data_IF_734941337292
#
_entry.id   IF_734941337292
#
_cell.length_a   1.000
_cell.length_b   1.000
_cell.length_c   1.000
_cell.angle_alpha   90.00
_cell.angle_beta   90.00
_cell.angle_gamma   90.00
#
_symmetry.space_group_name_H-M   'P 1'
#
loop_
_entity.id
_entity.type
_entity.pdbx_description
1 polymer ?
#
# COMPACT_ATOMS: atom_id res chain seq x y z
N UNK A 1 -11.48 -12.09 1.35
CA UNK A 1 -10.20 -10.80 1.06
C UNK A 1 -10.73 -9.73 1.19
N UNK A 2 -11.78 -9.22 0.69
CA UNK A 2 -12.51 -7.58 0.77
C UNK A 2 -12.84 -7.69 2.21
N UNK A 3 -12.61 -8.31 3.25
CA UNK A 3 -12.64 -7.77 5.03
C UNK A 3 -11.21 -7.62 5.22
N UNK A 4 -10.24 -8.23 4.16
CA UNK A 4 -8.36 -7.50 4.80
C UNK A 4 -8.83 -6.67 4.05
N UNK A 5 -8.82 -6.25 3.19
CA UNK A 5 -8.82 -4.35 2.23
C UNK A 5 -9.16 -3.78 2.69
N UNK A 6 -10.60 -3.69 3.58
CA UNK A 6 -11.51 -2.73 4.41
C UNK A 6 -10.53 -2.57 5.81
N UNK A 7 -9.88 -3.75 6.63
CA UNK A 7 -9.38 -3.54 7.36
C UNK A 7 -8.50 -2.89 7.26
N UNK A 8 -7.35 -2.94 6.48
CA UNK A 8 -6.03 -2.28 6.40
C UNK A 8 -6.68 -1.12 5.93
N UNK A 9 -6.97 -0.32 4.81
CA UNK A 9 -7.67 0.84 4.40
C UNK A 9 -8.09 1.70 5.78
N UNK A 10 -8.95 0.80 6.51
CA UNK A 10 -9.51 1.64 7.77
C UNK A 10 -8.38 1.56 8.51
N UNK A 11 -7.27 1.20 9.11
CA UNK A 11 -6.42 1.47 9.84
C UNK A 11 -5.49 2.27 9.03
N UNK A 12 -4.98 2.60 8.08
CA UNK A 12 -3.96 3.48 7.27
C UNK A 12 -5.08 4.85 7.34
N UNK A 13 -6.06 4.96 7.46
CA UNK A 13 -7.05 5.92 7.41
C UNK A 13 -6.87 6.87 8.78
N UNK A 14 -7.02 5.87 9.81
CA UNK A 14 -7.00 6.11 11.34
C UNK A 14 -5.49 6.44 11.66
N UNK A 15 -4.65 6.00 10.95
CA UNK A 15 -3.09 6.47 11.47
C UNK A 15 -2.43 7.66 10.44
N UNK A 16 -3.09 7.74 9.14
CA UNK A 16 -2.50 9.23 8.42
C UNK A 16 -3.91 10.18 8.19
N UNK A 17 -4.90 10.33 8.80
CA UNK A 17 -6.27 10.72 8.86
C UNK A 17 -6.50 11.07 6.73
N UNK A 18 -6.22 10.48 5.83
CA UNK A 18 -6.34 10.40 4.84
C UNK A 18 -6.73 9.14 3.91
N UNK A 19 -7.83 9.41 3.34
CA UNK A 19 -8.42 8.25 2.45
C UNK A 19 -7.48 7.52 1.24
N UNK A 20 -7.45 6.10 1.92
CA UNK A 20 -5.95 5.42 0.71
C UNK A 20 -6.86 4.49 0.04
N UNK A 21 -6.61 4.64 -0.96
CA UNK A 21 -7.35 3.11 -2.22
C UNK A 21 -5.47 2.08 -1.89
N UNK A 22 -6.63 0.85 -1.14
CA UNK A 22 -5.75 -0.23 -1.36
C UNK A 22 -6.06 -1.38 -2.32
N UNK A 23 -5.38 -2.21 -2.76
CA UNK A 23 -4.97 -2.96 -3.60
C UNK A 23 -4.09 -4.46 -3.47
N UNK A 24 -4.94 -5.42 -2.93
CA UNK A 24 -3.84 -7.01 -2.65
C UNK A 24 -3.26 -7.37 -3.97
N UNK A 25 -2.37 -7.78 -3.66
CA UNK A 25 -1.49 -8.42 -4.88
C UNK A 25 -1.34 -9.74 -4.91
N UNK A 26 -0.94 -10.71 -5.40
CA UNK A 26 -0.59 -11.80 -5.39
C UNK A 26 1.27 -12.17 -4.70
N UNK A 27 0.96 -12.96 -3.17
CA UNK A 27 2.12 -13.50 -2.45
C UNK A 27 3.41 -13.32 -3.32
N UNK A 28 4.53 -12.73 -3.13
CA UNK A 28 5.65 -12.82 -3.96
C UNK A 28 6.00 -11.88 -5.25
N UNK A 29 5.16 -11.37 -5.69
CA UNK A 29 5.03 -10.63 -6.56
C UNK A 29 5.42 -9.11 -6.83
N UNK A 30 5.67 -8.12 -5.23
CA UNK A 30 6.13 -7.21 -5.36
C UNK A 30 7.70 -7.92 -5.34
N UNK A 31 8.47 -7.24 -6.11
CA UNK A 31 10.27 -7.32 -6.01
C UNK A 31 10.77 -6.94 -4.67
N UNK A 32 11.22 -7.50 -3.57
CA UNK A 32 12.29 -7.31 -2.91
C UNK A 32 13.71 -7.09 -3.04
N UNK A 33 14.12 -5.91 -2.30
CA UNK A 33 15.26 -5.09 -2.72
C UNK A 33 16.30 -5.95 -1.88
N UNK A 34 17.36 -6.41 -1.54
CA UNK A 34 18.02 -6.92 -0.01
C UNK A 34 18.73 -5.64 0.63
N UNK A 35 18.80 -4.56 -0.28
CA UNK A 35 19.25 -3.31 0.62
C UNK A 35 17.58 -2.82 1.09
N UNK A 36 18.08 -1.09 1.28
CA UNK A 36 16.87 -0.33 1.74
C UNK A 36 15.99 0.06 0.53
N UNK A 37 15.13 -0.95 0.50
CA UNK A 37 13.81 -0.82 -0.08
C UNK A 37 13.34 0.21 -0.83
N UNK A 38 13.04 0.57 -1.60
CA UNK A 38 12.26 1.52 -2.30
C UNK A 38 10.97 1.48 -2.76
N UNK A 39 9.51 2.14 -1.96
CA UNK A 39 8.73 1.72 -1.72
C UNK A 39 7.66 2.32 -2.30
N UNK A 40 8.08 4.02 -2.53
CA UNK A 40 7.05 4.83 -3.49
C UNK A 40 7.46 5.36 -4.64
N UNK A 41 6.68 5.58 -5.16
CA UNK A 41 7.05 6.21 -6.78
C UNK A 41 6.05 6.89 -6.68
N UNK A 42 6.62 8.09 -6.83
CA UNK A 42 5.62 9.65 -7.53
C UNK A 42 5.55 9.47 -8.86
N UNK A 43 3.92 9.51 -8.85
CA UNK A 43 3.76 9.63 -10.63
C UNK A 43 2.59 11.10 -10.96
N UNK A 44 2.84 12.44 -10.02
CA UNK A 44 2.20 13.47 -10.11
C UNK A 44 3.28 14.40 -11.70
N UNK A 45 2.51 14.48 -12.08
CA UNK A 45 2.67 15.13 -13.42
C UNK A 45 2.50 16.36 -12.94
N UNK A 46 3.57 17.33 -13.02
CA UNK A 46 4.07 18.82 -12.49
C UNK A 46 4.20 19.69 -13.76
#
# INVERSE_FOLDING_TARGET
LEQLEAHIAKELDSALGIAVKVRLVEPKTIERSEGKSKRVIDKREI
#
